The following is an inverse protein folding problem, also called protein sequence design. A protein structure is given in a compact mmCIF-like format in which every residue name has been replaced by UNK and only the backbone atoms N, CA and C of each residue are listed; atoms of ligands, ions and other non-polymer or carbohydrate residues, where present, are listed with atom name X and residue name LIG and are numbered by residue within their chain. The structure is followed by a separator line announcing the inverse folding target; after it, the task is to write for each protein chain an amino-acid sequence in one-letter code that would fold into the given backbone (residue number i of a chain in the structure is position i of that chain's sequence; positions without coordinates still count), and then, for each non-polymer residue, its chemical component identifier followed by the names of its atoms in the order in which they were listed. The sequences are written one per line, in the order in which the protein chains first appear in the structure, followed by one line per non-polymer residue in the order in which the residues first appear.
data_IF_527555405522
#
_entry.id   IF_527555405522
#
_cell.length_a   1.000
_cell.length_b   1.000
_cell.length_c   1.000
_cell.angle_alpha   90.00
_cell.angle_beta   90.00
_cell.angle_gamma   90.00
#
_symmetry.space_group_name_H-M   'P 1'
#
loop_
_entity.id
_entity.type
_entity.pdbx_description
1 polymer ?
#
# COMPACT_ATOMS: atom_id res chain seq x y z
N UNK A 1 5.76 29.31 41.60
CA UNK A 1 4.91 28.92 40.05
C UNK A 1 5.18 27.51 39.83
N UNK A 2 4.62 26.86 39.84
CA UNK A 2 5.02 25.51 39.19
C UNK A 2 5.71 25.16 37.85
N UNK A 3 6.52 24.40 37.33
CA UNK A 3 6.87 24.45 36.42
C UNK A 3 6.15 23.24 35.48
N UNK A 4 5.40 24.14 34.46
CA UNK A 4 4.80 22.80 33.41
C UNK A 4 5.47 22.32 32.54
N UNK A 5 5.99 21.11 32.47
CA UNK A 5 6.73 20.55 31.59
C UNK A 5 5.89 19.98 30.07
N UNK A 6 5.90 20.52 29.36
CA UNK A 6 4.84 20.31 28.19
C UNK A 6 5.23 18.42 27.91
N UNK A 7 4.21 17.88 28.53
CA UNK A 7 4.40 16.51 28.79
C UNK A 7 3.68 15.59 27.42
N UNK A 8 4.55 15.36 26.61
CA UNK A 8 4.04 14.08 25.69
C UNK A 8 3.60 14.48 24.63
N UNK A 9 4.42 14.70 22.98
CA UNK A 9 3.84 14.49 21.92
C UNK A 9 3.84 12.50 21.58
N UNK A 10 2.50 12.39 22.47
CA UNK A 10 2.43 10.88 22.65
C UNK A 10 2.12 10.24 20.56
N UNK A 11 2.64 9.78 20.68
CA UNK A 11 3.32 9.08 18.71
C UNK A 11 1.59 8.99 18.40
N UNK A 12 1.60 9.50 17.00
CA UNK A 12 0.51 9.69 16.64
C UNK A 12 0.31 8.06 15.69
N UNK A 13 1.23 7.13 16.13
CA UNK A 13 1.10 5.70 16.03
C UNK A 13 -0.05 5.18 17.69
N UNK A 14 0.33 5.76 18.71
CA UNK A 14 -0.71 5.12 19.98
C UNK A 14 -1.87 5.66 19.82
N UNK A 15 -2.35 6.83 19.29
CA UNK A 15 -3.72 6.82 19.39
C UNK A 15 -4.57 5.94 18.26
N UNK A 16 -3.77 5.31 16.75
CA UNK A 16 -4.24 4.69 16.22
C UNK A 16 -4.76 3.27 16.90
N UNK A 17 -4.05 3.06 17.59
CA UNK A 17 -4.25 1.67 18.47
C UNK A 17 -5.32 1.46 19.78
N UNK A 18 -6.01 2.88 19.63
CA UNK A 18 -7.07 2.89 20.70
C UNK A 18 -8.30 3.21 19.72
N UNK A 19 -8.43 3.05 18.17
CA UNK A 19 -9.48 3.17 17.88
C UNK A 19 -9.29 2.04 16.73
N UNK A 20 -8.64 1.07 16.14
CA UNK A 20 -8.18 0.01 15.26
C UNK A 20 -8.75 -1.36 15.99
N UNK A 21 -9.71 -1.89 15.61
CA UNK A 21 -9.63 -3.38 16.33
C UNK A 21 -8.86 -3.81 15.74
N UNK A 22 -8.45 -5.04 16.69
CA UNK A 22 -7.14 -5.81 16.91
C UNK A 22 -7.24 -6.78 15.59
N UNK A 23 -8.23 -7.08 15.47
CA UNK A 23 -8.00 -7.88 13.90
C UNK A 23 -8.02 -7.71 12.76
N UNK A 24 -7.92 -5.95 12.38
CA UNK A 24 -7.36 -5.11 11.88
C UNK A 24 -6.10 -4.70 11.38
N UNK A 25 -5.64 -4.70 13.03
CA UNK A 25 -4.08 -4.75 13.75
C UNK A 25 -3.36 -6.17 12.96
N UNK A 26 -4.29 -7.17 13.30
CA UNK A 26 -3.61 -8.25 12.83
C UNK A 26 -3.39 -8.62 10.97
N UNK A 27 -4.71 -8.07 10.92
CA UNK A 27 -4.41 -7.93 9.29
C UNK A 27 -3.12 -7.43 8.31
N UNK A 28 -3.23 -6.06 9.17
CA UNK A 28 -1.90 -5.13 8.85
C UNK A 28 -0.47 -6.05 8.75
N UNK A 29 -0.06 -6.90 10.30
CA UNK A 29 0.94 -7.67 9.62
C UNK A 29 0.57 -8.93 9.24
N UNK A 30 -0.35 -8.88 8.44
CA UNK A 30 0.02 -10.11 7.67
C UNK A 30 -0.76 -11.08 8.05
N UNK A 31 -1.24 -11.27 9.31
CA UNK A 31 -1.86 -12.31 9.78
C UNK A 31 -3.68 -12.70 9.49
N UNK A 32 -4.17 -13.26 9.91
CA UNK A 32 -5.61 -13.76 9.13
C UNK A 32 -6.34 -12.55 9.81
N UNK A 33 -7.77 -12.42 9.38
CA UNK A 33 -8.42 -11.41 10.26
C UNK A 33 -9.65 -12.28 9.83
N UNK A 34 -10.95 -11.90 11.03
CA UNK A 34 -12.40 -12.40 10.80
C UNK A 34 -12.64 -12.10 8.92
N UNK A 35 -12.52 -10.97 8.73
CA UNK A 35 -12.85 -10.79 7.51
C UNK A 35 -11.86 -11.00 5.80
N UNK A 36 -10.64 -11.89 6.15
CA UNK A 36 -10.16 -12.07 5.13
C UNK A 36 -8.64 -13.25 5.28
N UNK A 37 -7.98 -13.85 4.38
CA UNK A 37 -6.75 -14.59 4.52
C UNK A 37 -5.87 -14.10 5.00
N UNK A 38 -4.63 -14.97 5.54
CA UNK A 38 -3.34 -14.27 6.12
C UNK A 38 -2.63 -13.95 4.60
N UNK A 39 -2.05 -13.19 5.11
CA UNK A 39 -1.13 -12.39 3.70
C UNK A 39 -0.32 -13.63 2.51
N UNK A 40 -0.29 -14.23 3.77
CA UNK A 40 0.66 -15.79 2.39
C UNK A 40 0.03 -16.49 1.39
N UNK A 41 -1.35 -16.40 1.49
CA UNK A 41 -2.11 -17.07 0.12
C UNK A 41 -1.97 -16.07 -0.63
N UNK A 42 -1.68 -14.77 -0.42
CA UNK A 42 -1.82 -13.66 -1.73
C UNK A 42 -0.35 -13.27 -2.31
N UNK A 43 -0.51 -13.59 -4.07
CA UNK A 43 0.78 -12.86 -4.44
C UNK A 43 0.62 -11.57 -5.08
N UNK A 44 -0.21 -10.88 -4.99
CA UNK A 44 -0.86 -9.34 -4.87
C UNK A 44 -1.10 -8.86 -3.86
N UNK A 45 -0.64 -7.41 -3.70
CA UNK A 45 -2.01 -6.82 -3.07
C UNK A 45 -2.06 -4.98 -3.92
N UNK A 46 -3.22 -5.01 -3.43
CA UNK A 46 -4.39 -3.65 -4.30
C UNK A 46 -3.68 -2.27 -2.88
N UNK A 47 -2.84 -1.64 -2.63
CA UNK A 47 -2.92 -0.75 -1.56
C UNK A 47 -3.29 0.84 -1.74
N UNK A 48 -4.35 1.16 -2.07
CA UNK A 48 -4.34 2.92 -2.00
C UNK A 48 -3.33 3.65 -1.18
N UNK A 49 -2.99 4.77 -1.93
CA UNK A 49 -2.19 5.68 -1.27
C UNK A 49 -2.73 7.15 -1.44
N UNK A 50 -2.70 8.05 -0.39
CA UNK A 50 -2.63 9.56 -0.77
C UNK A 50 -1.07 10.14 -0.51
N UNK A 51 -0.88 10.43 -1.45
CA UNK A 51 0.63 11.38 -1.74
C UNK A 51 0.56 12.82 -1.87
N UNK A 52 1.49 13.48 -2.16
CA UNK A 52 1.76 14.86 -2.37
C UNK A 52 1.25 16.16 -1.42
N UNK A 53 0.63 15.98 -0.05
CA UNK A 53 0.53 16.54 0.92
C UNK A 53 1.17 18.08 1.07
N UNK A 54 0.54 18.85 0.89
CA UNK A 54 -0.80 19.13 1.57
C UNK A 54 -2.51 19.19 0.76
N UNK A 55 -1.91 19.45 -0.46
CA UNK A 55 -3.35 18.95 -1.46
C UNK A 55 -3.89 17.91 -1.51
N UNK A 56 -3.41 16.61 -1.19
CA UNK A 56 -3.41 14.95 -1.19
C UNK A 56 -4.05 15.13 -2.88
N UNK A 57 -2.95 13.22 -2.89
CA UNK A 57 -3.66 12.94 -4.43
C UNK A 57 -3.64 11.31 -4.24
N UNK A 58 -4.63 10.73 -4.59
CA UNK A 58 -4.86 9.26 -4.09
C UNK A 58 -4.30 8.86 -5.58
N UNK A 59 -3.63 7.61 -5.18
CA UNK A 59 -2.46 6.68 -5.92
C UNK A 59 -3.07 5.16 -5.88
N UNK A 60 -2.89 4.31 -7.01
CA UNK A 60 -3.24 2.38 -6.53
C UNK A 60 -1.90 2.27 -6.60
N UNK A 61 -1.36 1.82 -5.44
CA UNK A 61 0.12 0.75 -5.75
C UNK A 61 -0.62 -0.73 -5.95
N UNK A 62 0.11 -1.13 -7.27
CA UNK A 62 -0.06 -3.23 -7.18
C UNK A 62 1.15 -3.35 -6.71
N UNK A 63 0.82 -4.13 -6.19
CA UNK A 63 2.30 -4.53 -5.30
C UNK A 63 2.21 -6.43 -5.90
N UNK A 64 3.27 -6.24 -6.57
CA UNK A 64 3.73 -8.36 -6.90
C UNK A 64 4.81 -8.73 -5.82
N UNK A 65 4.39 -9.04 -4.75
CA UNK A 65 4.88 -9.67 -3.37
C UNK A 65 6.35 -11.02 -3.71
N UNK A 66 6.09 -11.67 -4.74
CA UNK A 66 6.89 -12.69 -5.36
C UNK A 66 8.02 -11.96 -6.50
N UNK A 67 7.41 -10.95 -6.71
CA UNK A 67 8.46 -10.38 -7.88
C UNK A 67 9.42 -9.18 -7.30
N UNK A 68 8.73 -8.75 -6.40
CA UNK A 68 9.32 -7.78 -5.33
C UNK A 68 8.77 -6.66 -6.18
N UNK A 69 7.26 -6.28 -6.60
CA UNK A 69 7.42 -5.01 -7.71
C UNK A 69 6.42 -4.44 -7.24
N UNK A 70 6.21 -2.91 -7.35
CA UNK A 70 5.77 -1.87 -7.18
C UNK A 70 5.08 -1.06 -8.35
N UNK A 71 3.88 -1.21 -8.96
CA UNK A 71 3.41 -0.54 -9.68
C UNK A 71 2.59 0.38 -9.78
N UNK A 72 2.62 1.51 -9.40
CA UNK A 72 2.36 2.92 -9.56
C UNK A 72 1.36 3.05 -10.70
N UNK A 73 -0.27 3.48 -9.67
CA UNK A 73 -1.28 3.69 -11.16
C UNK A 73 -1.65 5.29 -10.53
N UNK A 74 -1.54 5.80 -11.54
CA UNK A 74 -1.96 7.28 -11.25
C UNK A 74 -3.07 7.46 -12.01
N UNK A 75 -4.43 8.24 -11.93
CA UNK A 75 -5.25 8.82 -12.26
C UNK A 75 -4.95 9.73 -12.94
N UNK A 76 -4.20 10.58 -12.56
CA UNK A 76 -3.93 11.71 -13.21
C UNK A 76 -2.41 11.86 -14.34
N UNK A 77 -1.67 10.96 -13.95
CA UNK A 77 0.13 10.72 -14.03
C UNK A 77 -0.05 11.01 -16.10
N UNK A 78 -0.95 11.32 -16.74
CA UNK A 78 -0.64 10.79 -18.23
C UNK A 78 -0.15 12.04 -18.42
N UNK A 79 0.00 12.91 -18.07
CA UNK A 79 0.54 14.30 -18.51
C UNK A 79 2.14 15.06 -17.79
N UNK A 80 2.12 14.05 -16.86
CA UNK A 80 3.29 13.91 -15.89
C UNK A 80 4.95 13.48 -16.69
N UNK A 81 6.38 14.17 -17.13
CA UNK A 81 6.96 13.64 -17.27
C UNK A 81 7.34 12.66 -16.17
N UNK A 82 8.53 11.53 -16.71
CA UNK A 82 9.04 10.30 -15.81
C UNK A 82 10.00 10.39 -14.98
N UNK A 83 9.11 11.03 -13.76
CA UNK A 83 10.08 11.45 -12.78
C UNK A 83 10.29 10.30 -11.59
N UNK A 84 11.29 9.28 -11.97
CA UNK A 84 11.83 8.28 -11.38
C UNK A 84 11.44 8.32 -9.67
N UNK A 85 12.45 10.17 -9.54
CA UNK A 85 12.44 9.77 -8.45
C UNK A 85 11.30 10.31 -7.26
N UNK A 86 10.50 11.00 -8.27
CA UNK A 86 9.12 11.29 -7.69
C UNK A 86 8.52 9.87 -6.82
N UNK A 87 8.58 9.26 -8.03
CA UNK A 87 7.67 7.96 -8.08
C UNK A 87 8.23 6.83 -6.67
N UNK A 88 9.55 6.65 -6.72
CA UNK A 88 10.27 6.36 -5.81
C UNK A 88 9.98 6.81 -3.90
N UNK A 89 9.94 8.59 -4.08
CA UNK A 89 9.46 8.69 -3.31
C UNK A 89 7.93 8.09 -2.57
N UNK A 90 6.95 8.52 -3.49
CA UNK A 90 5.78 8.07 -3.26
C UNK A 90 5.47 7.08 -2.69
N UNK A 91 6.23 5.95 -3.14
CA UNK A 91 6.04 4.65 -2.38
C UNK A 91 6.81 3.99 -2.11
N UNK A 92 8.34 5.11 -1.25
CA UNK A 92 9.35 4.81 -0.07
C UNK A 92 8.47 4.12 1.27
N UNK A 93 7.51 4.48 2.19
CA UNK A 93 7.06 3.68 2.81
C UNK A 93 6.52 2.44 3.12
N UNK A 94 5.91 2.41 1.77
CA UNK A 94 5.66 1.01 1.37
C UNK A 94 6.79 0.28 1.50
N UNK A 95 8.04 0.52 0.50
CA UNK A 95 9.18 -0.37 0.23
C UNK A 95 9.99 -0.53 1.24
N UNK A 96 9.88 0.10 2.48
CA UNK A 96 10.10 -0.04 4.08
C UNK A 96 9.15 -1.46 4.85
N UNK A 97 8.31 -0.99 5.17
CA UNK A 97 7.04 -1.30 5.74
C UNK A 97 7.05 -3.14 5.23
N UNK A 98 6.49 -3.26 3.59
CA UNK A 98 6.68 -4.87 2.96
C UNK A 98 7.27 -6.13 3.57
N UNK A 99 9.04 -5.54 3.32
CA UNK A 99 9.65 -6.72 3.72
C UNK A 99 9.30 -7.23 4.79
N UNK A 100 9.30 -6.29 5.74
CA UNK A 100 9.42 -6.56 7.48
C UNK A 100 8.04 -7.65 7.73
N UNK A 101 6.63 -7.12 7.17
CA UNK A 101 5.39 -7.41 6.96
C UNK A 101 5.78 -9.32 6.90
N UNK A 102 6.55 -9.07 4.94
CA UNK A 102 6.55 -10.55 4.77
C UNK A 102 7.88 -11.69 5.52
N UNK A 103 8.38 -11.10 6.11
CA UNK A 103 9.37 -11.93 7.36
C UNK A 103 8.32 -12.02 8.41
N UNK A 104 7.61 -11.14 9.04
CA UNK A 104 7.16 -11.58 10.52
C UNK A 104 5.68 -12.53 10.03
N UNK A 105 5.29 -12.62 9.16
CA UNK A 105 4.57 -13.24 8.32
C UNK A 105 4.52 -14.55 7.94
N UNK A 106 5.95 -14.51 7.51
CA UNK A 106 6.40 -16.49 6.56
C UNK A 106 6.20 -16.01 5.76
N UNK A 107 5.57 -15.49 4.81
CA UNK A 107 5.52 -15.21 3.42
C UNK A 107 6.23 -16.46 2.42
N UNK A 108 7.61 -16.11 2.78
CA UNK A 108 8.53 -17.01 2.22
C UNK A 108 8.40 -18.41 2.26
N UNK A 109 8.87 -18.32 3.84
CA UNK A 109 9.17 -20.06 4.63
C UNK A 109 7.64 -20.71 4.53
N UNK A 110 6.44 -20.06 4.08
CA UNK A 110 4.52 -20.67 4.39
C UNK A 110 4.85 -21.12 2.49
N UNK A 111 5.74 -20.80 1.92
CA UNK A 111 5.56 -20.83 0.37
C UNK A 111 7.02 -21.82 -0.31
N UNK A 112 6.97 -22.24 -1.40
CA UNK A 112 7.88 -23.37 -1.45
C UNK A 112 8.68 -22.51 -2.57
N UNK A 113 7.70 -20.83 -2.92
CA UNK A 113 8.72 -19.87 -3.73
C UNK A 113 9.71 -19.24 -3.30
N UNK A 114 10.55 -18.95 -3.86
CA UNK A 114 11.64 -18.12 -3.32
C UNK A 114 11.48 -16.41 -3.74
N UNK A 115 11.58 -15.31 -3.12
CA UNK A 115 11.39 -13.95 -3.59
C UNK A 115 12.52 -13.18 -5.10
N UNK A 116 12.33 -12.74 -5.89
CA UNK A 116 12.53 -12.36 -6.90
C UNK A 116 13.75 -11.27 -6.62
N UNK A 117 14.75 -11.39 -6.28
CA UNK A 117 15.78 -9.69 -5.58
C UNK A 117 15.50 -10.02 -3.95
N UNK A 118 15.85 -8.80 -3.80
CA UNK A 118 16.20 -8.59 -2.16
C UNK A 118 15.05 -7.11 -1.71
N UNK A 119 14.92 -6.41 -2.67
CA UNK A 119 14.19 -5.04 -2.91
C UNK A 119 13.18 -4.79 -4.16
N UNK A 120 12.37 -4.29 -3.47
CA UNK A 120 10.99 -3.59 -4.43
C UNK A 120 11.49 -3.02 -5.47
N UNK A 121 11.46 -2.97 -6.44
CA UNK A 121 11.23 -2.35 -7.63
C UNK A 121 10.17 -1.62 -7.93
N UNK A 122 10.63 -0.34 -8.53
CA UNK A 122 9.31 0.58 -8.84
C UNK A 122 9.06 0.69 -10.18
N UNK A 123 7.96 0.65 -10.38
CA UNK A 123 7.25 1.03 -11.94
C UNK A 123 6.28 1.86 -12.40
N UNK A 124 5.82 1.98 -13.35
CA UNK A 124 4.38 3.12 -13.55
C UNK A 124 3.75 1.76 -14.42
N UNK A 125 2.42 1.66 -14.04
CA UNK A 125 1.15 0.83 -14.79
C UNK A 125 -0.06 2.06 -15.27
N UNK A 126 0.28 1.90 -16.65
CA UNK A 126 -0.54 2.96 -17.20
C UNK A 126 -2.31 2.56 -17.39
N UNK A 127 -2.88 3.61 -16.75
CA UNK A 127 -4.36 3.66 -16.08
C UNK A 127 -5.79 4.29 -17.50
N UNK A 128 -6.78 4.08 -17.02
CA UNK A 128 -7.97 5.13 -17.31
C UNK A 128 -7.33 5.88 -16.79
N UNK A 129 -7.95 7.57 -17.09
CA UNK A 129 -6.92 9.08 -16.57
C UNK A 129 -8.63 9.46 -15.84
N UNK A 130 -8.50 9.94 -15.14
CA UNK A 130 -9.72 10.42 -14.36
C UNK A 130 -9.96 11.91 -15.31
N UNK A 131 -11.34 12.31 -15.39
CA UNK A 131 -11.61 13.22 -16.68
C UNK A 131 -11.88 14.56 -14.90
N UNK A 132 -12.06 14.48 -14.45
CA UNK A 132 -11.92 15.85 -13.48
C UNK A 132 -11.06 15.48 -12.58
N UNK A 133 -10.98 16.58 -11.60
CA UNK A 133 -9.83 16.98 -10.90
C UNK A 133 -9.81 16.82 -9.77
N UNK A 134 -11.06 15.84 -9.07
CA UNK A 134 -10.92 16.04 -7.20
C UNK A 134 -11.72 14.62 -6.62
N UNK A 135 -12.03 13.54 -8.03
CA UNK A 135 -12.52 12.37 -7.61
C UNK A 135 -11.03 11.06 -7.63
N UNK A 136 -9.93 11.65 -7.37
CA UNK A 136 -8.90 10.58 -7.48
C UNK A 136 -9.44 8.80 -6.35
N UNK A 137 -9.63 9.84 -5.17
CA UNK A 137 -9.66 8.83 -4.28
C UNK A 137 -11.18 7.70 -4.66
N UNK A 138 -11.86 7.88 -5.12
CA UNK A 138 -13.23 7.92 -5.58
C UNK A 138 -12.99 6.67 -6.91
N UNK A 139 -12.10 7.61 -8.08
CA UNK A 139 -11.10 6.55 -9.54
C UNK A 139 -10.21 5.40 -8.95
N UNK A 140 -9.73 5.37 -7.92
CA UNK A 140 -8.39 4.47 -7.78
C UNK A 140 -9.73 3.34 -7.00
N UNK A 141 -10.51 3.57 -6.06
CA UNK A 141 -10.76 2.81 -6.14
C UNK A 141 -11.97 1.95 -6.60
N UNK A 142 -12.85 2.26 -7.41
CA UNK A 142 -13.65 1.61 -8.86
C UNK A 142 -12.30 0.75 -9.38
N UNK A 143 -11.55 1.26 -9.76
CA UNK A 143 -10.31 0.61 -10.90
C UNK A 143 -9.71 -0.64 -10.09
N UNK A 144 -9.41 -0.64 -8.61
CA UNK A 144 -8.91 -1.62 -8.08
C UNK A 144 -10.36 -2.67 -7.85
N UNK A 145 -11.13 -2.39 -7.68
CA UNK A 145 -12.23 -3.41 -7.75
C UNK A 145 -12.37 -4.10 -8.98
N UNK A 146 -12.40 -3.49 -10.08
CA UNK A 146 -12.08 -3.68 -11.48
C UNK A 146 -11.28 -4.61 -11.83
N UNK A 147 -9.88 -4.00 -10.97
CA UNK A 147 -8.58 -5.37 -11.17
C UNK A 147 -8.96 -6.24 -10.28
N UNK A 148 -9.53 -6.32 -9.35
CA UNK A 148 -9.90 -7.70 -8.73
C UNK A 148 -10.59 -8.88 -9.24
N UNK A 149 -11.54 -8.16 -10.09
CA UNK A 149 -13.04 -8.59 -11.00
C UNK A 149 -12.04 -9.75 -11.97
N UNK A 150 -11.16 -9.17 -12.87
CA UNK A 150 -10.55 -9.28 -13.93
C UNK A 150 -9.70 -10.57 -13.54
N UNK A 151 -9.04 -10.23 -12.26
CA UNK A 151 -7.98 -11.33 -11.97
C UNK A 151 -8.83 -13.09 -11.38
N UNK A 152 -10.22 -12.73 -11.13
CA UNK A 152 -11.30 -13.85 -10.70
C UNK A 152 -11.44 -14.69 -11.18
N UNK A 153 -11.27 -14.04 -12.44
CA UNK A 153 -11.49 -14.50 -14.34
C UNK A 153 -10.86 -15.01 -14.75
N UNK A 154 -9.38 -15.55 -14.07
CA UNK A 154 -8.34 -16.27 -14.48
C UNK A 154 -7.73 -17.57 -13.37
N UNK A 155 -8.99 -17.42 -12.73
CA UNK A 155 -8.78 -18.82 -11.82
C UNK A 155 -9.17 -20.17 -12.24
#
# INVERSE_FOLDING_TARGET
MIIEVDNEAESSFDALASECPQDWIEYGYGNRSGLGKPWWLYTQLLIPRCVGEPDGHWILCKVDLLDRHISICDPTGAKKQNNQGERFRQVMPLRRLLPSILNKCGFFTKRSQKPRGSLFTVGRQMIPQQVDKCSCGVFICKYAKMAIVKTADWN
#
